data_IF_695156735724
#
_entry.id   IF_695156735724
#
_cell.length_a   1.000
_cell.length_b   1.000
_cell.length_c   1.000
_cell.angle_alpha   90.00
_cell.angle_beta   90.00
_cell.angle_gamma   90.00
#
_symmetry.space_group_name_H-M   'P 1'
#
loop_
_entity.id
_entity.type
_entity.pdbx_description
1 polymer ?
#
# COMPACT_ATOMS: atom_id res chain seq x y z
N UNK A 1 -1.09 0.92 46.86
CA UNK A 1 -1.02 1.17 44.96
C UNK A 1 -1.76 -0.32 44.27
N UNK A 2 -3.42 0.65 44.12
CA UNK A 2 -3.84 -0.47 43.03
C UNK A 2 -3.31 -0.93 41.46
N UNK A 3 -2.57 -1.62 41.43
CA UNK A 3 -2.38 -2.17 40.01
C UNK A 3 -3.93 -2.11 39.15
N UNK A 4 -4.41 -1.68 38.13
CA UNK A 4 -5.61 -1.78 37.19
C UNK A 4 -5.16 -3.45 36.87
N UNK A 5 -6.36 -3.88 36.46
CA UNK A 5 -5.95 -5.16 36.19
C UNK A 5 -5.70 -5.39 34.50
N UNK A 6 -6.08 -4.32 33.89
CA UNK A 6 -5.66 -4.41 32.50
C UNK A 6 -4.07 -3.97 32.32
N UNK A 7 -3.61 -3.40 33.32
CA UNK A 7 -2.44 -2.70 33.18
C UNK A 7 -1.70 -3.67 32.26
N UNK A 8 -0.14 -3.26 31.37
CA UNK A 8 0.92 -3.88 31.05
C UNK A 8 1.61 -4.68 31.96
N UNK A 9 1.94 -5.52 31.82
CA UNK A 9 3.11 -6.81 32.99
C UNK A 9 4.40 -5.75 32.62
N UNK A 10 5.20 -6.18 33.67
CA UNK A 10 6.77 -5.77 33.19
C UNK A 10 7.13 -6.56 32.42
N UNK A 11 7.21 -7.54 31.96
CA UNK A 11 7.46 -8.12 30.76
C UNK A 11 7.25 -7.85 29.92
N UNK A 12 5.76 -7.21 29.56
CA UNK A 12 5.21 -6.68 28.57
C UNK A 12 5.55 -5.70 28.06
N UNK A 13 6.14 -4.44 28.87
CA UNK A 13 6.64 -3.14 29.16
C UNK A 13 8.18 -3.24 28.53
N UNK A 14 8.84 -3.96 28.79
CA UNK A 14 10.15 -4.33 27.87
C UNK A 14 10.07 -5.13 26.92
N UNK A 15 8.95 -5.89 26.70
CA UNK A 15 9.35 -6.86 25.29
C UNK A 15 8.86 -5.69 24.08
N UNK A 16 8.09 -4.20 24.63
CA UNK A 16 7.67 -3.22 23.87
C UNK A 16 9.18 -2.12 23.56
N UNK A 17 9.31 -1.75 24.72
CA UNK A 17 10.59 -0.83 24.85
C UNK A 17 12.00 -1.56 24.00
N UNK A 18 12.09 -2.81 24.22
CA UNK A 18 13.42 -3.34 23.79
C UNK A 18 12.79 -3.42 21.73
N UNK A 19 11.97 -3.56 21.17
CA UNK A 19 10.96 -3.27 19.86
C UNK A 19 11.23 -1.70 19.55
N UNK A 20 10.78 -1.03 20.49
CA UNK A 20 10.49 0.32 20.26
C UNK A 20 10.98 1.21 19.01
N UNK A 21 12.53 1.08 19.46
CA UNK A 21 13.53 1.70 18.81
C UNK A 21 13.03 1.97 17.41
N UNK A 22 13.02 0.57 17.35
CA UNK A 22 13.34 -0.54 15.34
C UNK A 22 11.94 0.25 14.98
N UNK A 23 10.93 0.72 15.39
CA UNK A 23 9.46 0.27 14.63
C UNK A 23 8.97 1.46 15.31
N UNK A 24 9.62 2.62 15.67
CA UNK A 24 8.74 3.88 16.14
C UNK A 24 7.73 4.56 15.61
N UNK A 25 8.62 4.51 13.96
CA UNK A 25 7.71 5.04 12.79
C UNK A 25 6.67 4.00 12.53
N UNK A 26 6.34 3.35 12.51
CA UNK A 26 5.11 2.42 12.28
C UNK A 26 4.62 1.21 13.14
N UNK A 27 3.72 1.29 14.10
CA UNK A 27 3.14 0.93 15.18
C UNK A 27 2.05 -0.03 14.42
N UNK A 28 1.95 -0.36 13.41
CA UNK A 28 1.69 -1.78 13.21
C UNK A 28 2.80 -2.82 13.05
N UNK A 29 3.48 -2.61 12.35
CA UNK A 29 4.68 -3.34 12.53
C UNK A 29 5.23 -4.08 13.68
N UNK A 30 5.76 -2.27 14.67
CA UNK A 30 5.64 -3.01 15.93
C UNK A 30 4.69 -3.69 16.63
N UNK A 31 3.11 -3.69 16.67
CA UNK A 31 2.28 -4.51 16.96
C UNK A 31 2.75 -6.15 16.11
N UNK A 32 2.48 -6.19 15.15
CA UNK A 32 2.96 -7.44 14.61
C UNK A 32 4.05 -8.19 15.41
N UNK A 33 5.01 -7.53 14.93
CA UNK A 33 6.35 -7.86 15.43
C UNK A 33 6.55 -8.61 16.91
N UNK A 34 5.63 -7.95 17.75
CA UNK A 34 5.25 -8.18 19.28
C UNK A 34 4.35 -9.60 19.50
N UNK A 35 3.01 -9.75 18.43
CA UNK A 35 2.39 -10.54 18.46
C UNK A 35 3.12 -12.12 17.97
N UNK A 36 4.07 -11.63 16.95
CA UNK A 36 5.30 -12.77 16.49
C UNK A 36 5.70 -13.57 18.11
N UNK A 37 5.89 -12.68 18.88
CA UNK A 37 6.62 -13.34 20.35
C UNK A 37 5.76 -13.49 21.20
N UNK A 38 4.58 -13.23 21.61
CA UNK A 38 3.70 -13.46 21.94
C UNK A 38 3.03 -12.60 22.87
N UNK A 39 2.74 -11.92 22.24
CA UNK A 39 1.91 -10.04 23.14
C UNK A 39 0.37 -10.50 22.49
N UNK A 40 -0.19 -10.68 23.83
CA UNK A 40 -1.53 -10.96 23.45
C UNK A 40 -2.36 -9.63 23.54
N UNK A 41 -1.78 -8.73 23.82
CA UNK A 41 -2.71 -7.35 24.19
C UNK A 41 -3.02 -6.56 22.58
N UNK A 42 -4.61 -6.12 22.50
CA UNK A 42 -5.01 -5.52 21.37
C UNK A 42 -3.93 -4.11 20.67
N UNK A 43 -3.71 -4.04 19.61
CA UNK A 43 -2.97 -2.65 18.70
C UNK A 43 -3.46 -1.48 19.72
N UNK A 44 -4.73 -1.39 20.04
CA UNK A 44 -5.79 -0.38 20.76
C UNK A 44 -4.68 -0.03 22.17
N UNK A 45 -4.55 -0.70 22.98
CA UNK A 45 -3.83 -1.07 23.72
C UNK A 45 -2.50 -0.58 23.98
N UNK A 46 -1.60 -1.49 22.88
CA UNK A 46 -0.31 -1.21 22.76
C UNK A 46 -0.20 0.67 22.13
N UNK A 47 -0.83 1.00 21.45
CA UNK A 47 -0.66 2.59 21.15
C UNK A 47 -1.00 3.19 22.51
N UNK A 48 -2.11 2.77 23.52
CA UNK A 48 -2.21 3.62 24.32
C UNK A 48 -1.49 3.60 25.67
N UNK A 49 -0.44 2.80 25.59
CA UNK A 49 0.78 2.63 26.31
C UNK A 49 2.07 3.02 25.88
N UNK A 50 2.08 2.93 24.19
CA UNK A 50 3.66 3.63 23.87
C UNK A 50 2.98 5.21 23.63
N UNK A 51 1.45 5.50 23.92
CA UNK A 51 1.46 7.26 23.97
C UNK A 51 1.75 7.93 25.31
N UNK A 52 1.76 6.86 26.52
CA UNK A 52 2.26 7.53 27.67
C UNK A 52 3.68 7.74 27.41
N UNK A 53 4.20 7.44 26.78
CA UNK A 53 5.74 7.30 26.87
C UNK A 53 6.38 8.22 25.73
N UNK A 54 6.04 8.39 25.00
CA UNK A 54 6.22 9.63 23.58
C UNK A 54 5.22 10.39 23.82
N UNK A 55 4.61 11.40 23.83
CA UNK A 55 4.39 12.92 23.83
C UNK A 55 4.43 13.03 22.45
N UNK A 56 3.32 13.25 21.58
CA UNK A 56 3.40 13.23 20.40
C UNK A 56 2.87 15.05 20.53
N UNK A 57 3.49 15.60 19.26
CA UNK A 57 2.49 16.44 18.61
C UNK A 57 1.59 16.35 18.21
N UNK A 58 0.72 17.45 18.84
CA UNK A 58 -1.07 17.57 18.72
C UNK A 58 -0.90 18.56 17.31
N UNK A 59 -0.65 18.02 15.73
CA UNK A 59 -1.27 18.25 15.00
C UNK A 59 -2.90 18.65 15.31
N UNK A 60 -3.84 20.04 15.14
CA UNK A 60 -5.00 19.85 14.83
C UNK A 60 -5.32 19.74 13.77
N UNK A 61 -6.32 18.35 13.68
CA UNK A 61 -7.29 17.97 12.65
C UNK A 61 -8.37 18.80 12.57
N UNK A 62 -8.65 19.35 11.76
CA UNK A 62 -10.12 19.87 10.86
C UNK A 62 -11.06 18.66 10.62
N UNK A 63 -12.08 18.58 11.36
CA UNK A 63 -13.21 17.51 10.77
C UNK A 63 -13.84 18.09 9.66
N UNK A 64 -13.72 17.53 8.85
CA UNK A 64 -14.76 17.64 7.68
C UNK A 64 -15.44 16.39 7.82
N UNK A 65 -16.97 16.40 7.73
CA UNK A 65 -17.62 15.42 7.43
C UNK A 65 -17.37 14.64 6.19
N UNK A 66 -17.14 13.31 5.96
CA UNK A 66 -16.47 12.24 5.05
C UNK A 66 -18.17 12.39 4.35
N UNK A 67 -17.98 11.82 2.81
CA UNK A 67 -18.85 11.74 1.97
C UNK A 67 -19.21 10.17 2.40
N UNK A 68 -20.39 9.28 2.03
CA UNK A 68 -20.45 8.25 1.98
C UNK A 68 -19.67 7.46 0.90
N UNK A 69 -18.83 6.81 1.25
CA UNK A 69 -17.90 5.71 0.27
C UNK A 69 -18.48 4.78 0.28
N UNK A 70 -18.50 3.71 -1.44
CA UNK A 70 -19.03 2.79 -1.40
C UNK A 70 -17.73 1.81 -1.23
N UNK A 71 -17.41 0.83 -0.38
CA UNK A 71 -16.63 -0.23 -0.34
C UNK A 71 -16.54 -1.09 -1.03
N UNK A 72 -15.11 -1.75 -1.68
CA UNK A 72 -15.73 -2.77 -2.79
C UNK A 72 -15.57 -4.19 -1.73
N UNK A 73 -16.75 -5.05 -2.25
CA UNK A 73 -16.81 -5.83 -1.41
C UNK A 73 -16.64 -7.44 -1.73
N UNK A 74 -15.71 -8.01 -2.77
CA UNK A 74 -14.66 -8.67 -3.10
C UNK A 74 -13.35 -8.50 -3.44
N UNK A 75 -12.43 -9.46 -3.14
CA UNK A 75 -11.16 -9.12 -4.10
C UNK A 75 -11.39 -8.86 -5.29
N UNK A 76 -11.15 -8.01 -6.31
CA UNK A 76 -11.02 -7.59 -7.64
C UNK A 76 -12.17 -7.13 -7.78
N UNK A 77 -12.56 -6.25 -7.43
CA UNK A 77 -13.73 -5.82 -7.92
C UNK A 77 -13.32 -4.17 -8.55
N UNK A 78 -12.64 -3.75 -7.55
CA UNK A 78 -11.63 -2.54 -7.92
C UNK A 78 -10.09 -2.67 -7.35
N UNK A 79 -9.15 -1.96 -8.22
CA UNK A 79 -7.71 -2.22 -7.99
C UNK A 79 -7.61 -0.67 -8.59
N UNK A 80 -6.62 0.00 -7.20
CA UNK A 80 -6.38 1.11 -8.01
C UNK A 80 -4.88 1.20 -7.78
N UNK A 81 -4.21 1.84 -9.51
CA UNK A 81 -3.21 1.50 -10.03
C UNK A 81 -2.26 3.17 -9.92
N UNK A 82 -1.29 3.27 -9.55
CA UNK A 82 -0.46 4.60 -9.54
C UNK A 82 0.90 4.78 -9.73
N UNK A 83 1.60 5.85 -10.20
CA UNK A 83 3.48 5.96 -10.19
C UNK A 83 3.83 6.11 -9.19
N UNK A 84 4.80 6.21 -8.45
CA UNK A 84 5.76 7.18 -7.57
C UNK A 84 6.83 7.20 -8.13
N UNK A 85 7.93 8.16 -7.88
CA UNK A 85 9.15 8.27 -7.87
C UNK A 85 9.83 7.35 -7.18
N UNK A 86 11.12 6.88 -7.52
CA UNK A 86 11.64 5.84 -6.31
C UNK A 86 12.64 6.76 -5.66
N UNK A 87 12.32 7.26 -4.66
CA UNK A 87 13.34 8.17 -3.92
C UNK A 87 14.68 8.18 -3.94
N UNK A 88 15.19 9.23 -4.44
CA UNK A 88 16.86 9.38 -5.11
C UNK A 88 17.65 8.81 -3.67
N UNK A 89 17.49 9.50 -2.51
CA UNK A 89 18.48 9.02 -1.58
C UNK A 89 18.68 7.23 -1.50
N UNK A 90 17.79 6.51 -1.80
CA UNK A 90 18.02 5.14 -2.02
C UNK A 90 18.47 4.33 -3.23
N UNK A 91 18.99 5.54 -4.08
CA UNK A 91 19.43 4.67 -5.40
C UNK A 91 20.98 5.78 -5.42
N UNK A 92 21.95 4.10 -5.96
CA UNK A 92 23.31 4.89 -5.77
C UNK A 92 23.86 5.33 -7.05
N UNK A 93 23.23 4.86 -8.11
CA UNK A 93 23.60 4.91 -9.43
C UNK A 93 23.17 6.34 -10.06
N UNK A 94 22.34 7.52 -9.33
CA UNK A 94 21.77 9.05 -9.91
C UNK A 94 20.85 8.25 -10.61
N UNK A 95 20.50 7.57 -11.15
CA UNK A 95 19.35 7.08 -12.23
C UNK A 95 17.91 7.59 -11.73
N UNK A 96 16.97 7.42 -12.34
CA UNK A 96 15.68 8.17 -12.22
C UNK A 96 14.67 6.41 -12.47
N UNK A 97 13.84 6.01 -11.42
CA UNK A 97 13.16 5.04 -11.35
C UNK A 97 12.05 5.05 -10.91
N UNK A 98 11.21 4.50 -11.26
CA UNK A 98 9.16 4.96 -10.76
C UNK A 98 8.99 3.22 -10.34
N UNK A 99 8.23 3.19 -9.82
CA UNK A 99 7.60 2.46 -8.68
C UNK A 99 6.27 2.44 -9.41
N UNK A 100 5.53 1.43 -10.09
CA UNK A 100 3.83 1.32 -10.09
C UNK A 100 3.31 0.09 -9.31
N UNK A 101 2.21 0.86 -8.95
CA UNK A 101 1.67 0.52 -7.57
C UNK A 101 0.19 -0.10 -7.48
N UNK A 102 -0.43 -1.27 -7.60
CA UNK A 102 -1.59 -1.97 -7.94
C UNK A 102 -2.08 -2.23 -6.34
N UNK A 103 -3.25 -1.30 -5.82
CA UNK A 103 -3.93 -1.71 -4.78
C UNK A 103 -5.06 -2.31 -4.68
N UNK A 104 -5.46 -3.91 -4.27
CA UNK A 104 -7.39 -3.92 -4.28
C UNK A 104 -7.98 -3.35 -3.36
N UNK A 105 -9.04 -2.82 -3.59
CA UNK A 105 -9.57 -1.90 -2.57
C UNK A 105 -10.23 -2.92 -1.39
N UNK A 106 -10.87 -3.97 -1.46
CA UNK A 106 -11.33 -5.14 -0.61
C UNK A 106 -10.15 -5.34 0.40
N UNK A 107 -9.29 -6.17 -0.05
CA UNK A 107 -8.45 -6.61 0.85
C UNK A 107 -7.00 -5.81 1.24
N UNK A 108 -6.99 -5.00 0.48
CA UNK A 108 -5.99 -3.86 0.58
C UNK A 108 -4.34 -5.24 -0.34
N UNK A 109 -4.71 -6.13 -0.43
CA UNK A 109 -3.18 -6.97 -1.34
C UNK A 109 -2.79 -5.70 -2.28
N UNK A 110 -1.57 -5.83 -2.18
CA UNK A 110 -0.56 -4.84 -2.68
C UNK A 110 0.38 -5.71 -3.97
N UNK A 111 0.60 -4.98 -5.12
CA UNK A 111 1.76 -5.40 -6.05
C UNK A 111 2.17 -4.42 -6.46
N UNK A 112 3.91 -4.30 -6.80
CA UNK A 112 4.23 -3.43 -6.91
C UNK A 112 5.50 -3.53 -7.81
N UNK A 113 6.18 -3.28 -8.89
CA UNK A 113 7.08 -3.42 -9.81
C UNK A 113 7.48 -1.65 -10.42
N UNK A 114 8.95 -1.72 -10.64
CA UNK A 114 9.89 -0.88 -10.65
C UNK A 114 10.44 -0.85 -12.02
N UNK A 115 10.33 0.27 -13.21
CA UNK A 115 10.41 0.70 -14.38
C UNK A 115 11.68 1.33 -14.63
N UNK A 116 12.43 1.77 -15.42
CA UNK A 116 13.29 2.93 -15.77
C UNK A 116 12.08 4.18 -16.45
N UNK A 117 11.07 3.71 -16.85
CA UNK A 117 10.42 4.33 -17.51
C UNK A 117 8.93 4.86 -16.86
N UNK A 118 8.38 6.08 -17.18
CA UNK A 118 7.53 6.40 -17.11
C UNK A 118 6.42 6.88 -18.18
N UNK A 119 5.81 5.30 -19.17
CA UNK A 119 5.63 5.56 -20.21
C UNK A 119 4.53 4.41 -20.39
N UNK A 120 3.23 4.44 -21.61
CA UNK A 120 2.11 3.50 -21.85
C UNK A 120 2.70 2.46 -21.80
N UNK A 121 4.20 2.36 -22.56
CA UNK A 121 4.65 0.84 -22.20
C UNK A 121 4.52 0.06 -20.98
N UNK A 122 5.64 1.01 -20.19
CA UNK A 122 5.51 0.34 -18.93
C UNK A 122 4.54 0.24 -18.17
N UNK A 123 3.55 0.78 -18.10
CA UNK A 123 2.05 0.62 -17.62
C UNK A 123 1.55 -0.30 -17.99
N UNK A 124 1.55 -0.49 -19.71
CA UNK A 124 0.87 -2.14 -19.89
C UNK A 124 1.86 -2.90 -19.49
N UNK A 125 2.77 -3.09 -19.07
CA UNK A 125 3.87 -4.33 -18.75
C UNK A 125 3.33 -4.57 -17.44
N UNK A 126 3.58 -3.63 -16.65
CA UNK A 126 2.93 -3.54 -15.38
C UNK A 126 1.57 -3.91 -15.21
N UNK A 127 0.67 -3.98 -15.85
CA UNK A 127 -0.89 -4.78 -15.96
C UNK A 127 -0.58 -5.99 -16.51
N UNK A 128 0.14 -6.40 -17.89
CA UNK A 128 0.28 -7.74 -18.18
C UNK A 128 0.69 -8.57 -16.26
N UNK A 129 1.85 -8.21 -16.13
CA UNK A 129 2.64 -8.55 -14.74
C UNK A 129 1.22 -8.75 -13.54
N UNK A 130 0.71 -7.76 -13.63
CA UNK A 130 -0.07 -7.62 -12.11
C UNK A 130 -0.78 -8.70 -12.40
N UNK A 131 -1.76 -8.92 -13.74
CA UNK A 131 -2.58 -9.95 -14.16
C UNK A 131 -1.94 -11.18 -13.93
N UNK A 132 -1.06 -11.65 -14.21
CA UNK A 132 -0.03 -13.25 -13.74
C UNK A 132 0.11 -13.49 -12.51
N UNK A 133 -0.02 -12.25 -11.49
CA UNK A 133 0.26 -12.54 -10.17
C UNK A 133 -0.62 -11.81 -9.05
N UNK A 134 -1.66 -11.96 -9.65
CA UNK A 134 -2.91 -11.36 -8.73
C UNK A 134 -3.66 -12.51 -8.48
N UNK A 135 -3.98 -12.95 -7.09
CA UNK A 135 -4.29 -14.17 -6.89
C UNK A 135 -6.23 -13.93 -7.44
N UNK A 136 -6.42 -13.31 -7.62
CA UNK A 136 -8.02 -12.87 -8.02
C UNK A 136 -8.28 -12.08 -9.57
N UNK A 137 -9.07 -12.63 -10.05
CA UNK A 137 -9.78 -11.62 -11.64
C UNK A 137 -9.96 -10.53 -10.81
N UNK A 138 -9.01 -9.58 -11.91
CA UNK A 138 -9.24 -8.31 -11.79
C UNK A 138 -10.46 -7.59 -12.70
N UNK A 139 -11.87 -7.06 -11.72
CA UNK A 139 -12.83 -6.35 -12.56
C UNK A 139 -12.62 -5.12 -13.30
N UNK A 140 -12.25 -4.40 -11.81
CA UNK A 140 -12.20 -3.08 -12.48
C UNK A 140 -10.70 -2.06 -12.03
N UNK A 141 -10.21 -1.47 -13.08
CA UNK A 141 -8.91 -0.71 -12.93
C UNK A 141 -9.29 0.68 -12.64
N UNK A 142 -8.84 1.27 -11.64
CA UNK A 142 -8.49 2.76 -11.31
C UNK A 142 -7.14 3.60 -11.85
N UNK A 143 -6.96 4.64 -12.16
CA UNK A 143 -5.96 5.67 -12.08
C UNK A 143 -6.38 6.76 -12.08
N UNK A 144 -5.44 7.44 -11.80
CA UNK A 144 -5.40 8.80 -12.40
C UNK A 144 -5.12 9.06 -13.13
N UNK A 145 -5.11 10.59 -14.41
CA UNK A 145 -5.10 10.83 -15.63
C UNK A 145 -3.40 10.80 -16.14
N UNK A 146 -2.71 10.75 -15.42
CA UNK A 146 -1.30 10.39 -15.72
C UNK A 146 -1.40 10.05 -17.50
N UNK A 147 -0.52 10.97 -18.05
CA UNK A 147 -0.20 10.18 -19.94
C UNK A 147 0.46 8.66 -19.54
N UNK A 148 0.93 8.26 -18.56
CA UNK A 148 1.31 7.09 -18.42
C UNK A 148 0.36 5.91 -19.29
N UNK A 149 -1.13 6.36 -18.24
CA UNK A 149 -2.22 5.86 -18.17
C UNK A 149 -3.21 5.62 -19.58
N UNK A 150 -3.53 7.22 -19.74
CA UNK A 150 -4.41 7.36 -20.54
C UNK A 150 -3.93 8.78 -21.83
N UNK A 151 -4.44 9.03 -22.96
CA UNK A 151 -4.01 9.78 -23.52
C UNK A 151 -5.22 10.79 -23.76
N UNK A 152 -6.40 11.25 -22.55
CA UNK A 152 -7.44 11.47 -22.58
C UNK A 152 -7.27 13.42 -22.45
N UNK A 153 -6.04 13.80 -22.04
CA UNK A 153 -5.65 14.96 -21.50
C UNK A 153 -5.17 15.63 -23.10
N UNK A 154 -4.72 14.85 -23.74
CA UNK A 154 -4.06 15.04 -25.17
C UNK A 154 -5.00 14.64 -25.85
N UNK A 155 -6.66 14.53 -25.58
CA UNK A 155 -7.30 14.09 -27.26
C UNK A 155 -7.86 15.17 -28.08
N UNK A 156 -7.25 16.43 -27.63
CA UNK A 156 -7.33 17.63 -28.10
C UNK A 156 -6.57 17.51 -29.84
N UNK A 157 -5.49 16.67 -29.46
CA UNK A 157 -4.35 16.84 -30.74
C UNK A 157 -4.87 15.22 -30.92
N UNK A 158 -5.00 14.47 -30.64
CA UNK A 158 -4.76 12.87 -30.77
C UNK A 158 -5.91 12.07 -30.27
N UNK A 159 -6.46 11.29 -31.19
CA UNK A 159 -7.51 10.59 -31.34
C UNK A 159 -7.43 8.81 -30.85
N UNK A 160 -6.15 8.56 -30.51
CA UNK A 160 -5.74 7.30 -30.46
C UNK A 160 -6.13 6.94 -28.73
N UNK A 161 -6.35 5.95 -28.51
CA UNK A 161 -6.11 5.57 -27.22
C UNK A 161 -4.95 4.84 -27.07
N UNK A 162 -4.43 5.15 -25.87
CA UNK A 162 -3.59 4.41 -24.86
C UNK A 162 -3.11 2.99 -25.60
N UNK A 163 -2.00 2.48 -25.19
CA UNK A 163 -1.52 0.81 -24.89
C UNK A 163 -2.30 0.64 -23.75
N UNK A 164 -2.10 0.72 -22.75
CA UNK A 164 -2.79 0.63 -21.34
C UNK A 164 -4.34 0.18 -21.42
N UNK A 165 -4.84 1.53 -22.36
CA UNK A 165 -6.29 1.38 -22.39
C UNK A 165 -6.51 -0.04 -23.37
N UNK A 166 -5.76 0.33 -24.76
CA UNK A 166 -6.44 -0.88 -25.21
C UNK A 166 -6.10 -2.34 -24.44
N UNK A 167 -4.86 -2.96 -24.03
CA UNK A 167 -4.54 -3.60 -22.80
C UNK A 167 -5.68 -3.99 -22.23
N UNK A 168 -6.55 -3.18 -21.56
CA UNK A 168 -7.47 -3.44 -20.19
C UNK A 168 -8.52 -3.88 -21.33
N UNK A 169 -8.66 -3.21 -22.28
CA UNK A 169 -10.35 -3.54 -23.04
C UNK A 169 -9.56 -5.11 -23.53
N UNK A 170 -8.79 -5.56 -24.02
CA UNK A 170 -8.21 -7.34 -24.47
C UNK A 170 -8.72 -7.84 -23.56
N UNK A 171 -8.04 -7.77 -22.05
CA UNK A 171 -8.65 -8.51 -20.73
C UNK A 171 -10.14 -8.22 -20.28
N UNK A 172 -11.21 -7.60 -21.13
CA UNK A 172 -12.12 -7.41 -20.11
C UNK A 172 -12.48 -6.12 -19.38
N UNK A 173 -11.31 -5.69 -18.71
CA UNK A 173 -11.22 -4.99 -17.54
C UNK A 173 -12.03 -3.46 -17.65
N UNK A 174 -12.82 -3.26 -17.04
CA UNK A 174 -13.48 -1.70 -16.62
C UNK A 174 -12.49 -0.94 -16.22
N UNK A 175 -12.67 0.32 -17.08
CA UNK A 175 -10.98 1.54 -16.68
C UNK A 175 -12.14 2.45 -16.23
N UNK A 176 -11.52 3.10 -15.30
CA UNK A 176 -12.05 4.08 -14.45
C UNK A 176 -10.93 5.39 -14.84
N UNK A 177 -11.04 6.84 -14.87
CA UNK A 177 -10.23 7.64 -14.43
C UNK A 177 -10.96 8.18 -13.11
N UNK A 178 -10.14 8.51 -12.41
CA UNK A 178 -10.39 9.57 -11.31
C UNK A 178 -11.12 11.30 -12.24
N UNK A 179 -12.13 11.91 -11.26
CA UNK A 179 -12.07 13.19 -12.01
C UNK A 179 -10.75 13.97 -11.70
N UNK A 180 -10.65 14.97 -12.18
CA UNK A 180 -9.34 16.04 -12.61
C UNK A 180 -9.98 16.82 -10.98
N UNK A 181 -8.58 16.94 -10.24
CA UNK A 181 -8.52 17.54 -9.01
C UNK A 181 -9.49 16.90 -7.77
N UNK A 182 -9.84 15.50 -8.24
CA UNK A 182 -10.47 15.09 -7.00
C UNK A 182 -9.31 13.93 -6.49
N UNK A 183 -8.02 14.35 -6.00
CA UNK A 183 -6.66 12.94 -5.43
C UNK A 183 -7.43 12.39 -4.54
N UNK A 184 -8.82 12.87 -3.99
CA UNK A 184 -9.01 11.57 -2.76
C UNK A 184 -9.43 9.90 -3.20
N UNK A 185 -9.86 10.35 -4.87
CA UNK A 185 -10.18 9.02 -4.97
C UNK A 185 -9.66 8.12 -5.33
N UNK A 186 -7.83 8.22 -5.57
CA UNK A 186 -6.58 7.59 -5.50
C UNK A 186 -6.19 7.13 -3.89
N UNK A 187 -6.63 7.50 -2.85
CA UNK A 187 -6.30 7.76 -1.81
C UNK A 187 -5.79 6.01 -1.14
N UNK A 188 -6.08 5.01 -1.10
CA UNK A 188 -5.59 4.00 -1.23
C UNK A 188 -4.27 3.41 -1.20
N UNK A 189 -4.24 3.93 -2.46
CA UNK A 189 -2.36 3.57 -3.36
C UNK A 189 -1.75 4.77 -3.04
N UNK A 190 -2.12 6.01 -2.61
CA UNK A 190 -1.27 7.31 -2.29
C UNK A 190 -0.69 6.94 -0.80
N UNK A 191 -1.88 6.11 0.35
CA UNK A 191 -1.70 5.96 1.68
C UNK A 191 0.00 4.56 1.72
N UNK A 192 -0.59 3.89 0.76
CA UNK A 192 0.38 2.55 0.46
C UNK A 192 1.68 3.33 -0.24
N UNK A 193 1.83 4.34 -0.82
CA UNK A 193 2.99 4.90 -1.19
C UNK A 193 4.10 5.27 0.09
N UNK A 194 3.09 6.27 1.04
CA UNK A 194 3.76 6.60 2.53
C UNK A 194 4.03 5.68 3.45
N UNK A 195 3.00 4.33 3.37
CA UNK A 195 3.66 3.04 3.84
C UNK A 195 5.26 2.45 2.91
N UNK A 196 5.17 2.07 2.11
CA UNK A 196 6.26 1.88 1.40
C UNK A 196 7.41 2.96 1.71
N UNK A 197 7.47 4.18 1.70
CA UNK A 197 8.25 4.87 2.14
C UNK A 197 9.37 4.42 3.43
N UNK A 198 8.38 4.64 4.67
CA UNK A 198 8.94 4.09 5.56
C UNK A 198 8.91 2.82 6.06
N UNK A 199 8.43 1.65 5.42
CA UNK A 199 8.95 0.39 5.63
C UNK A 199 9.93 -0.33 4.82
N UNK A 200 10.23 0.39 3.35
CA UNK A 200 10.99 0.00 2.44
C UNK A 200 11.72 0.41 1.98
N UNK A 201 11.62 1.91 1.68
CA UNK A 201 12.39 3.01 0.68
C UNK A 201 13.63 3.78 2.22
N UNK A 202 13.17 3.91 3.33
CA UNK A 202 14.05 4.53 4.40
C UNK A 202 15.12 3.51 4.67
N UNK A 203 14.97 2.66 4.20
CA UNK A 203 15.56 0.96 4.69
C UNK A 203 16.41 0.69 3.77
N UNK A 204 16.54 0.90 2.66
CA UNK A 204 17.03 0.03 1.28
C UNK A 204 17.96 0.74 1.04
N UNK A 205 19.41 0.30 -0.15
CA UNK A 205 19.74 0.44 -0.87
C UNK A 205 19.83 -0.12 -2.29
N UNK A 206 19.93 0.38 -3.14
CA UNK A 206 19.24 -0.18 -4.67
C UNK A 206 20.92 0.18 -5.02
N UNK A 207 21.43 -0.68 -5.89
CA UNK A 207 22.46 -0.31 -6.72
C UNK A 207 22.42 -0.84 -8.18
N UNK A 208 21.20 -1.23 -8.90
CA UNK A 208 20.62 -1.38 -10.00
C UNK A 208 19.03 -1.41 -10.34
N UNK A 209 18.38 -1.54 -11.26
CA UNK A 209 17.24 -1.89 -11.41
C UNK A 209 17.07 -3.00 -10.75
N UNK A 210 17.58 -4.13 -11.44
CA UNK A 210 17.37 -5.43 -11.40
C UNK A 210 17.63 -5.70 -9.43
N UNK A 211 18.45 -5.83 -9.06
CA UNK A 211 18.76 -5.52 -7.32
C UNK A 211 17.87 -4.96 -6.71
N UNK A 212 17.03 -3.16 -7.18
CA UNK A 212 15.62 -3.14 -6.56
C UNK A 212 14.33 -3.87 -7.01
N UNK A 213 13.99 -4.56 -7.98
CA UNK A 213 13.02 -5.42 -8.08
C UNK A 213 13.23 -6.70 -7.75
N UNK A 214 14.77 -7.54 -6.72
CA UNK A 214 14.41 -8.35 -6.31
C UNK A 214 14.36 -8.08 -4.86
N UNK A 215 14.65 -6.81 -4.33
CA UNK A 215 14.34 -6.03 -2.70
C UNK A 215 12.86 -6.35 -3.24
N UNK A 216 12.44 -5.30 -4.29
CA UNK A 216 10.42 -5.18 -4.08
C UNK A 216 9.56 -6.32 -3.85
N UNK A 217 10.15 -7.21 -5.02
CA UNK A 217 9.89 -8.57 -4.47
C UNK A 217 9.32 -9.37 -3.49
N UNK A 218 10.62 -9.33 -2.86
CA UNK A 218 10.74 -9.00 -1.13
C UNK A 218 9.57 -8.96 -0.53
N UNK A 219 9.55 -7.39 -0.37
CA UNK A 219 8.85 -6.50 -0.01
C UNK A 219 7.52 -7.15 -0.25
N UNK A 220 7.16 -6.89 -1.35
CA UNK A 220 5.71 -7.45 -1.71
C UNK A 220 5.13 -9.09 -0.76
N UNK A 221 5.96 -9.57 -0.91
CA UNK A 221 5.21 -10.73 -0.15
C UNK A 221 5.50 -10.66 1.69
N UNK A 222 6.12 -9.40 2.05
CA UNK A 222 6.32 -8.80 3.30
C UNK A 222 5.03 -8.46 3.58
N UNK A 223 4.76 -7.59 2.54
CA UNK A 223 3.87 -6.18 3.02
C UNK A 223 2.31 -6.33 2.86
N UNK A 224 2.10 -7.96 1.95
CA UNK A 224 1.02 -8.58 2.64
C UNK A 224 0.51 -9.27 3.15
N UNK A 225 1.40 -9.31 4.63
CA UNK A 225 1.43 -10.31 5.46
C UNK A 225 1.30 -9.65 6.96
N UNK A 226 1.28 -8.19 6.61
CA UNK A 226 1.63 -7.24 7.40
C UNK A 226 -0.27 -6.67 8.04
N UNK A 227 -0.39 -6.73 9.32
CA UNK A 227 -1.99 -6.64 9.53
C UNK A 227 -1.63 -5.20 9.13
N UNK A 228 -3.47 -4.78 9.06
CA UNK A 228 -4.33 -3.29 8.51
C UNK A 228 -5.11 -3.00 9.78
N UNK A 229 -5.10 -1.62 10.40
CA UNK A 229 -6.15 -1.19 11.14
C UNK A 229 -7.28 -1.49 10.19
N UNK A 230 -7.66 -0.74 9.18
CA UNK A 230 -8.68 -0.98 7.74
C UNK A 230 -8.98 -2.50 7.51
N UNK A 231 -8.64 -3.29 7.66
CA UNK A 231 -8.84 -4.80 7.88
C UNK A 231 -9.26 -5.89 9.15
N UNK A 232 -9.73 -5.09 10.19
CA UNK A 232 -9.84 -5.18 11.70
C UNK A 232 -8.48 -6.13 12.05
N UNK A 233 -6.98 -5.43 12.01
CA UNK A 233 -5.90 -6.16 12.26
C UNK A 233 -5.33 -7.24 11.73
N UNK A 234 -6.47 -7.56 10.42
CA UNK A 234 -5.68 -8.60 9.66
C UNK A 234 -4.73 -8.56 8.56
N UNK A 235 -3.65 -8.92 8.11
CA UNK A 235 -3.10 -8.70 6.92
C UNK A 235 -3.99 -8.94 5.47
N UNK A 236 -3.37 -8.53 4.70
CA UNK A 236 -4.16 -8.67 3.18
C UNK A 236 -4.43 -9.89 2.24
N UNK A 237 -3.45 -10.85 3.02
CA UNK A 237 -3.54 -12.11 2.72
C UNK A 237 -4.42 -12.59 3.57
N UNK A 238 -4.47 -12.76 4.95
CA UNK A 238 -5.52 -13.24 5.96
C UNK A 238 -6.78 -13.15 5.18
N UNK A 239 -7.31 -11.94 5.19
CA UNK A 239 -8.39 -11.68 4.22
C UNK A 239 -8.77 -12.13 2.84
N UNK A 240 -7.98 -12.71 2.45
CA UNK A 240 -7.97 -12.95 0.64
C UNK A 240 -8.37 -14.37 0.85
N UNK A 241 -7.42 -15.46 1.99
CA UNK A 241 -7.42 -16.89 2.05
C UNK A 241 -9.15 -17.07 2.76
N UNK A 242 -9.85 -16.39 3.77
CA UNK A 242 -11.43 -16.33 4.25
C UNK A 242 -11.96 -16.13 2.58
N UNK A 243 -11.68 -15.30 2.12
CA UNK A 243 -12.89 -15.03 0.84
C UNK A 243 -12.14 -16.41 -0.08
N UNK A 244 -11.27 -16.79 -0.78
CA UNK A 244 -10.90 -18.09 -1.58
C UNK A 244 -11.54 -19.21 -0.93
N UNK A 245 -11.49 -18.76 0.70
CA UNK A 245 -12.41 -20.58 1.32
C UNK A 245 -13.79 -20.82 0.93
N UNK A 246 -14.77 -19.53 0.46
CA UNK A 246 -15.95 -19.56 0.58
C UNK A 246 -16.36 -19.88 -1.16
N UNK A 247 -15.36 -19.85 -1.88
CA UNK A 247 -15.86 -20.11 -3.53
C UNK A 247 -15.80 -21.78 -3.46
#
# INVERSE_FOLDING_TARGET
>A
PHHHPNEHTAEEKEMILRRYPRYKDDMMLLWDSLRKSGYKRSYTSLVRVVKKWVKPEVKKRTARKPKPYQRAEYPGQKVQIDVKFVPSYCVTTGKKYYQYTAVDECTRWTYREMYEEHSTYSSTQFLINLIKKCPFPIREIQTDNGSEFTNALLQKKCNHVSLFEEKLKQYGIIYHRIRVATPRHNGKVERQHRLDETRFYNKMKMYSLEDGRKQLEKYNRKSNNISKSCLNYRSPNEVLQDYLALL
#
